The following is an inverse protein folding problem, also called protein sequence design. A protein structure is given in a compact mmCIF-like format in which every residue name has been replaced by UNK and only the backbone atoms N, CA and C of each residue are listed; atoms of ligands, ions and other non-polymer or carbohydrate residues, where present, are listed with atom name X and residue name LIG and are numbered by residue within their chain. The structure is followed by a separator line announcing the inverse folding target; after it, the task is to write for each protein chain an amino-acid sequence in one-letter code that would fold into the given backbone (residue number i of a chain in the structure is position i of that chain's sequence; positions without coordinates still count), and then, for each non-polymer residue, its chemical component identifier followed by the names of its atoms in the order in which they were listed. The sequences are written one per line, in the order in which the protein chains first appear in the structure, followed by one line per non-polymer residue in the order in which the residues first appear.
data_IF_615404034210
#
_entry.id   IF_615404034210
#
_cell.length_a   1.000
_cell.length_b   1.000
_cell.length_c   1.000
_cell.angle_alpha   90.00
_cell.angle_beta   90.00
_cell.angle_gamma   90.00
#
_symmetry.space_group_name_H-M   'P 1'
#
loop_
_entity.id
_entity.type
_entity.pdbx_description
1 polymer ?
#
# COMPACT_ATOMS: atom_id res chain seq x y z
N UNK A 1 14.43 27.18 1.60
CA UNK A 1 15.26 25.97 1.45
C UNK A 1 14.76 24.59 1.03
N UNK A 2 14.96 23.63 0.56
CA UNK A 2 14.51 22.38 0.34
C UNK A 2 15.13 21.22 1.50
N UNK A 3 14.00 20.86 2.16
CA UNK A 3 13.72 19.52 2.83
C UNK A 3 13.23 18.20 2.47
N UNK A 4 13.97 17.60 3.15
CA UNK A 4 13.49 15.90 2.61
C UNK A 4 13.05 15.53 3.77
N UNK A 5 11.80 15.03 3.65
CA UNK A 5 11.27 14.13 4.54
C UNK A 5 12.27 12.71 5.08
N UNK A 6 12.63 12.40 5.81
CA UNK A 6 13.49 11.01 6.42
C UNK A 6 12.76 10.09 6.23
N UNK A 7 11.10 9.84 6.08
CA UNK A 7 10.34 8.63 6.33
C UNK A 7 10.14 8.29 4.97
N UNK A 8 9.83 9.15 4.25
CA UNK A 8 8.92 9.04 2.63
C UNK A 8 9.93 9.26 1.11
N UNK A 9 11.22 10.55 1.64
CA UNK A 9 11.71 11.08 0.79
C UNK A 9 11.47 12.06 0.26
N UNK A 10 10.47 12.79 0.57
CA UNK A 10 9.41 13.76 -0.33
C UNK A 10 10.13 15.31 -0.16
N UNK A 11 10.09 15.78 -1.21
CA UNK A 11 10.64 17.16 -0.91
C UNK A 11 10.25 18.09 -0.19
N UNK A 12 10.08 19.33 0.40
CA UNK A 12 9.48 19.75 0.75
C UNK A 12 9.93 21.39 1.10
N UNK A 13 9.41 22.21 0.40
CA UNK A 13 9.86 23.77 1.00
C UNK A 13 9.97 24.63 1.96
N UNK A 14 10.75 24.67 2.45
CA UNK A 14 10.64 24.94 4.23
C UNK A 14 11.72 26.44 4.79
N UNK A 15 11.14 26.94 5.94
CA UNK A 15 12.21 28.01 6.60
C UNK A 15 13.61 27.42 7.34
N UNK A 16 14.50 27.18 6.89
CA UNK A 16 15.54 27.02 7.56
C UNK A 16 17.19 27.10 7.44
N UNK A 17 17.55 27.40 7.91
CA UNK A 17 19.20 28.04 8.05
C UNK A 17 20.31 26.69 7.58
N UNK A 18 20.31 25.96 7.75
CA UNK A 18 21.18 24.50 7.46
C UNK A 18 19.99 23.28 6.87
N UNK A 19 20.73 22.57 6.03
CA UNK A 19 19.88 21.60 5.47
C UNK A 19 19.69 20.64 6.57
N UNK A 20 20.30 20.28 7.64
CA UNK A 20 19.63 19.47 8.74
C UNK A 20 18.36 20.07 9.25
N UNK A 21 18.40 20.89 9.84
CA UNK A 21 17.05 21.85 10.39
C UNK A 21 16.15 21.92 9.08
N UNK A 22 16.24 21.92 7.66
CA UNK A 22 15.50 21.76 6.59
C UNK A 22 14.34 20.47 6.49
N UNK A 23 15.47 19.39 6.65
CA UNK A 23 15.03 18.11 7.02
C UNK A 23 14.15 17.61 7.95
N UNK A 24 14.79 18.18 9.02
CA UNK A 24 13.60 17.81 10.18
C UNK A 24 12.67 18.27 10.09
N UNK A 25 12.07 19.60 9.39
CA UNK A 25 11.05 20.70 9.35
C UNK A 25 10.26 19.62 8.68
N UNK A 26 11.11 19.52 7.12
CA UNK A 26 10.15 18.54 6.34
C UNK A 26 9.66 17.06 6.60
N UNK A 27 10.21 16.65 7.96
CA UNK A 27 9.70 15.24 8.16
C UNK A 27 9.04 15.68 9.19
N UNK A 28 8.78 16.15 9.88
CA UNK A 28 7.90 16.92 10.84
C UNK A 28 6.42 17.77 10.04
N UNK A 29 6.48 18.16 8.79
CA UNK A 29 5.64 18.45 8.36
C UNK A 29 4.80 17.73 7.41
N UNK A 30 5.84 16.88 7.28
CA UNK A 30 5.06 16.20 6.28
C UNK A 30 3.62 15.08 6.45
N UNK A 31 3.31 14.80 5.15
CA UNK A 31 1.46 14.05 5.74
C UNK A 31 1.74 12.66 5.53
N UNK A 32 3.40 12.08 5.17
CA UNK A 32 3.45 10.92 5.04
C UNK A 32 2.74 10.08 6.42
N UNK A 33 3.12 10.42 7.56
CA UNK A 33 2.58 9.96 8.92
C UNK A 33 1.68 10.06 8.72
N UNK A 34 0.43 10.81 8.52
CA UNK A 34 -0.78 10.57 8.20
C UNK A 34 -1.50 9.47 8.77
N UNK A 35 -1.94 9.07 9.51
CA UNK A 35 -2.63 7.81 9.62
C UNK A 35 -3.95 7.29 8.95
N UNK A 36 -5.10 8.55 8.66
CA UNK A 36 -6.13 9.18 8.19
C UNK A 36 -5.92 9.04 6.83
N UNK A 37 -4.74 9.79 6.02
CA UNK A 37 -4.44 9.95 4.85
C UNK A 37 -3.51 8.43 4.21
N UNK A 38 -3.27 7.97 5.07
CA UNK A 38 -2.36 6.32 4.88
C UNK A 38 -3.70 5.34 4.72
N UNK A 39 -4.79 5.02 5.43
CA UNK A 39 -5.67 4.77 5.59
C UNK A 39 -6.48 4.65 4.29
N UNK A 40 -6.72 6.12 3.55
CA UNK A 40 -7.27 6.69 2.49
C UNK A 40 -6.68 5.97 0.94
N UNK A 41 -5.67 5.81 1.13
CA UNK A 41 -4.31 5.74 0.27
C UNK A 41 -4.64 4.22 0.12
N UNK A 42 -4.24 3.36 1.21
CA UNK A 42 -4.79 1.76 0.90
C UNK A 42 -5.97 1.74 0.70
N UNK A 43 -6.93 2.14 1.25
CA UNK A 43 -8.54 1.46 0.60
C UNK A 43 -8.38 1.61 -0.91
N UNK A 44 -8.11 2.98 -1.48
CA UNK A 44 -8.06 3.82 -2.48
C UNK A 44 -7.36 2.09 -3.81
N UNK A 45 -6.42 2.02 -3.12
CA UNK A 45 -5.47 1.12 -3.89
C UNK A 45 -5.25 -0.07 -4.00
N UNK A 46 -6.64 -1.03 -2.68
CA UNK A 46 -7.24 -1.93 -2.64
C UNK A 46 -7.81 -2.05 -3.44
N UNK A 47 -9.00 -1.18 -3.65
CA UNK A 47 -10.11 -0.77 -4.49
C UNK A 47 -9.91 -1.02 -6.14
N UNK A 48 -8.69 -0.55 -6.11
CA UNK A 48 -8.25 -0.45 -7.95
C UNK A 48 -7.25 -2.02 -8.12
N UNK A 49 -6.87 -1.96 -7.41
CA UNK A 49 -6.52 -4.11 -7.08
C UNK A 49 -7.36 -4.92 -7.07
N UNK A 50 -8.25 -4.68 -6.18
CA UNK A 50 -9.08 -5.79 -5.79
C UNK A 50 -10.42 -5.72 -5.68
N UNK A 51 -11.15 -4.68 -6.11
CA UNK A 51 -12.73 -4.26 -5.60
C UNK A 51 -13.03 -4.17 -7.38
N UNK A 52 -14.46 -2.84 -7.31
CA UNK A 52 -14.99 -3.79 -8.99
C UNK A 52 -13.56 -2.90 -9.91
N UNK A 53 -13.09 -1.60 -9.33
CA UNK A 53 -12.29 -1.25 -10.18
C UNK A 53 -11.01 -2.17 -10.70
N UNK A 54 -10.89 -3.34 -10.37
CA UNK A 54 -10.30 -4.57 -10.66
C UNK A 54 -10.25 -4.96 -12.10
N UNK A 55 -11.53 -4.38 -12.86
CA UNK A 55 -12.06 -4.76 -13.81
C UNK A 55 -11.26 -4.30 -14.98
N UNK A 56 -10.98 -2.71 -14.33
CA UNK A 56 -10.01 -2.51 -15.61
C UNK A 56 -8.33 -2.59 -16.17
N UNK A 57 -8.47 -3.74 -15.02
CA UNK A 57 -7.05 -4.46 -15.14
C UNK A 57 -7.39 -5.73 -15.76
N UNK A 58 -8.65 -6.42 -16.21
CA UNK A 58 -8.96 -7.80 -16.13
C UNK A 58 -8.75 -8.29 -15.30
N UNK A 59 -9.17 -8.12 -14.08
CA UNK A 59 -9.37 -9.08 -12.84
C UNK A 59 -10.85 -9.26 -11.88
N UNK A 60 -11.32 -10.22 -11.62
CA UNK A 60 -12.37 -10.52 -10.94
C UNK A 60 -12.69 -9.25 -9.68
N UNK A 61 -13.51 -9.33 -9.23
CA UNK A 61 -13.19 -8.67 -7.85
C UNK A 61 -13.59 -9.45 -6.82
N UNK A 62 -13.11 -9.04 -6.15
CA UNK A 62 -13.25 -9.71 -4.54
C UNK A 62 -14.66 -9.47 -4.09
N UNK A 63 -15.44 -10.40 -3.40
CA UNK A 63 -16.62 -10.47 -2.47
C UNK A 63 -15.80 -9.25 -1.44
N UNK A 64 -16.94 -8.73 -0.52
CA UNK A 64 -17.07 -7.70 0.65
C UNK A 64 -16.39 -8.31 1.43
N UNK A 65 -15.67 -9.62 1.92
CA UNK A 65 -15.86 -10.02 3.12
C UNK A 65 -14.18 -10.55 2.99
N UNK A 66 -13.74 -10.80 1.38
CA UNK A 66 -12.36 -10.86 1.00
C UNK A 66 -11.46 -9.71 0.84
N UNK A 67 -12.19 -8.99 0.53
CA UNK A 67 -11.94 -7.53 0.06
C UNK A 67 -11.65 -6.22 1.37
N UNK A 68 -12.26 -7.19 2.87
CA UNK A 68 -12.30 -6.35 3.69
C UNK A 68 -10.77 -7.37 4.62
N UNK A 69 -10.86 -8.58 4.13
CA UNK A 69 -9.37 -9.27 4.22
C UNK A 69 -8.52 -8.93 4.34
N UNK A 70 -8.27 -8.47 2.53
CA UNK A 70 -6.97 -7.79 2.44
C UNK A 70 -6.98 -6.62 2.79
N UNK A 71 -7.63 -5.49 3.54
CA UNK A 71 -7.63 -4.08 3.87
C UNK A 71 -7.08 -4.56 5.73
N UNK A 72 -7.67 -5.43 5.95
CA UNK A 72 -7.33 -5.45 7.67
C UNK A 72 -5.76 -5.99 7.97
N UNK A 73 -5.66 -6.93 6.56
CA UNK A 73 -3.83 -7.79 6.81
C UNK A 73 -3.30 -6.41 6.63
N UNK A 74 -3.62 -5.50 5.31
CA UNK A 74 -2.56 -4.07 5.13
C UNK A 74 -2.55 -3.32 6.09
N UNK A 75 -3.67 -3.15 6.92
CA UNK A 75 -3.22 -2.45 8.24
C UNK A 75 -2.77 -3.13 9.48
N UNK A 76 -2.19 -4.51 9.38
CA UNK A 76 -1.71 -5.57 10.51
C UNK A 76 -0.39 -5.56 9.60
N UNK A 77 0.54 -5.49 8.54
CA UNK A 77 1.40 -5.27 7.91
C UNK A 77 1.98 -3.78 8.31
N UNK A 78 1.17 -2.66 7.88
CA UNK A 78 1.68 -1.43 8.61
C UNK A 78 1.64 -0.89 9.78
N UNK A 79 1.18 -1.55 10.34
CA UNK A 79 1.47 -1.60 12.42
C UNK A 79 2.38 -2.22 12.38
N UNK A 80 3.21 -3.14 12.02
CA UNK A 80 3.97 -4.28 11.87
C UNK A 80 3.74 -5.53 12.70
N UNK A 81 2.67 -5.94 12.86
CA UNK A 81 2.18 -7.15 13.81
C UNK A 81 2.73 -8.49 12.83
N UNK A 82 2.49 -7.95 11.60
CA UNK A 82 3.05 -9.05 10.14
C UNK A 82 4.11 -8.77 9.58
N UNK A 83 4.78 -9.18 8.71
CA UNK A 83 5.70 -8.75 7.74
C UNK A 83 5.33 -9.03 6.23
N UNK A 84 4.61 -10.00 6.11
CA UNK A 84 4.06 -10.04 4.58
C UNK A 84 2.30 -11.16 5.13
N UNK A 85 1.91 -11.34 3.88
CA UNK A 85 0.73 -12.38 3.59
C UNK A 85 0.78 -12.89 2.35
N UNK A 86 0.06 -13.85 2.41
CA UNK A 86 -0.73 -14.39 0.57
C UNK A 86 -1.89 -14.70 0.43
N UNK A 87 -2.43 -14.65 -0.56
CA UNK A 87 -3.91 -14.96 -0.59
C UNK A 87 -3.92 -15.65 -1.83
N UNK A 88 -5.24 -16.67 -2.37
CA UNK A 88 -5.93 -16.75 -3.25
C UNK A 88 -6.93 -16.99 -3.07
N UNK A 89 -7.40 -15.93 -4.43
CA UNK A 89 -9.37 -15.72 -4.59
C UNK A 89 -9.31 -15.03 -5.79
N UNK A 90 -10.29 -15.39 -6.54
CA UNK A 90 -11.05 -14.75 -7.45
C UNK A 90 -9.91 -15.23 -9.34
N UNK A 91 -9.37 -16.49 -9.01
CA UNK A 91 -8.39 -17.10 -9.57
C UNK A 91 -7.30 -16.05 -10.01
N UNK A 92 -6.61 -15.29 -9.12
CA UNK A 92 -5.31 -14.99 -8.20
C UNK A 92 -4.79 -15.15 -7.25
N UNK A 93 -3.47 -14.39 -7.75
CA UNK A 93 -2.74 -14.48 -6.13
C UNK A 93 -2.36 -12.98 -5.89
N UNK A 94 -2.89 -12.50 -4.34
CA UNK A 94 -2.23 -11.48 -4.03
C UNK A 94 -1.36 -11.42 -2.58
N UNK A 95 -0.41 -10.87 -3.02
CA UNK A 95 0.54 -11.16 -1.80
C UNK A 95 0.89 -9.64 -1.87
N UNK A 96 0.86 -9.80 -0.10
CA UNK A 96 0.72 -8.36 0.43
C UNK A 96 2.19 -8.26 1.33
N UNK A 97 3.36 -7.06 1.21
CA UNK A 97 4.85 -6.87 1.76
C UNK A 97 5.10 -5.92 2.42
N UNK A 98 5.50 -6.13 3.71
CA UNK A 98 6.12 -4.82 3.83
C UNK A 98 7.78 -4.36 3.82
N UNK A 99 8.04 -3.29 2.99
CA UNK A 99 9.13 -3.05 2.54
C UNK A 99 9.61 -1.92 3.31
N UNK A 100 10.05 -1.47 4.08
CA UNK A 100 10.96 -0.11 4.31
C UNK A 100 10.03 0.51 4.70
N UNK A 101 9.07 0.17 5.72
CA UNK A 101 7.93 1.10 6.19
C UNK A 101 7.04 1.55 5.13
N UNK A 102 6.88 0.80 4.27
CA UNK A 102 5.90 0.38 3.43
C UNK A 102 4.87 -0.32 2.73
N UNK A 103 3.88 -0.81 2.66
CA UNK A 103 2.97 -2.00 2.12
C UNK A 103 2.77 -2.41 0.54
N UNK A 104 3.39 -2.70 0.09
CA UNK A 104 3.34 -3.40 -0.98
C UNK A 104 2.35 -4.07 -1.74
N UNK A 105 1.33 -3.83 -2.31
CA UNK A 105 0.58 -5.23 -2.67
C UNK A 105 0.68 -5.86 -4.32
N UNK A 106 0.96 -7.05 -4.23
CA UNK A 106 0.71 -7.35 -5.89
C UNK A 106 -0.20 -8.75 -6.58
N UNK A 107 -1.04 -8.19 -7.59
CA UNK A 107 -2.10 -9.37 -7.50
C UNK A 107 -1.70 -9.88 -8.83
N UNK A 108 -1.42 -11.33 -9.31
CA UNK A 108 -1.10 -11.69 -10.05
C UNK A 108 -2.38 -12.56 -10.56
N UNK A 109 -2.33 -13.17 -12.03
CA UNK A 109 -3.49 -14.13 -12.09
C UNK A 109 -2.68 -15.26 -12.30
N UNK A 110 -3.40 -16.25 -11.45
CA UNK A 110 -3.17 -17.88 -12.24
C UNK A 110 -3.85 -18.20 -13.37
N UNK A 111 -2.69 -18.63 -13.92
CA UNK A 111 -3.42 -19.41 -15.29
C UNK A 111 -3.37 -20.71 -14.99
N UNK A 112 -4.32 -21.90 -15.31
CA UNK A 112 -4.43 -22.96 -14.88
C UNK A 112 -4.89 -23.50 -16.54
N UNK A 113 -3.56 -24.19 -16.53
CA UNK A 113 -4.10 -24.82 -18.52
C UNK A 113 -3.94 -26.06 -18.08
N UNK A 114 -5.32 -26.89 -17.24
CA UNK A 114 -4.85 -27.74 -16.05
C UNK A 114 -6.37 -28.71 -17.28
N UNK A 115 -6.42 -29.66 -18.32
CA UNK A 115 -7.13 -30.34 -18.46
C UNK A 115 -7.74 -31.51 -17.55
N UNK A 116 -8.99 -31.66 -17.07
CA UNK A 116 -9.34 -32.68 -16.57
C UNK A 116 -10.37 -33.38 -17.30
N UNK A 117 -9.96 -34.60 -18.12
CA UNK A 117 -10.62 -35.89 -19.02
C UNK A 117 -11.42 -36.73 -17.91
#
# INVERSE_FOLDING_TARGET
MEGLCKNCGQMHLVSAETQEEADRIASESCDCKNEAKWHRMMEENVEMLCGEQSRNLNFIPLDDTSLRYVKTTCELIHAGFISNAKFSAANSEIKINGVLGKVDIKRTKKQTNQMTI
#
